data_IF_526574099812
#
_entry.id   IF_526574099812
#
_cell.length_a   1.000
_cell.length_b   1.000
_cell.length_c   1.000
_cell.angle_alpha   90.00
_cell.angle_beta   90.00
_cell.angle_gamma   90.00
#
_symmetry.space_group_name_H-M   'P 1'
#
loop_
_entity.id
_entity.type
_entity.pdbx_description
1 polymer ?
#
# COMPACT_ATOMS: atom_id res chain seq x y z
N UNK A 1 76.04 -29.31 3.34
CA UNK A 1 74.69 -29.69 2.86
C UNK A 1 73.53 -29.31 4.20
N UNK A 2 72.89 -28.26 3.60
CA UNK A 2 72.28 -27.20 4.59
C UNK A 2 70.73 -28.06 4.94
N UNK A 3 70.54 -28.03 6.37
CA UNK A 3 69.05 -28.59 6.69
C UNK A 3 67.99 -27.58 5.81
N UNK A 4 66.85 -28.15 6.27
CA UNK A 4 65.44 -27.63 5.25
C UNK A 4 64.62 -27.15 6.63
N UNK A 5 64.46 -25.94 6.18
CA UNK A 5 63.66 -25.40 7.24
C UNK A 5 61.79 -25.11 7.25
N UNK A 6 61.80 -25.48 8.37
CA UNK A 6 60.16 -25.79 8.76
C UNK A 6 59.05 -24.52 8.38
N UNK A 7 58.45 -24.82 7.35
CA UNK A 7 57.60 -23.38 7.57
C UNK A 7 55.86 -24.57 7.78
N UNK A 8 55.48 -24.20 8.56
CA UNK A 8 53.88 -24.52 9.02
C UNK A 8 53.46 -23.03 8.65
N UNK A 9 52.50 -22.71 7.36
CA UNK A 9 51.84 -21.87 7.21
C UNK A 9 50.33 -22.33 7.72
N UNK A 10 49.98 -21.52 9.17
CA UNK A 10 48.87 -21.91 9.55
C UNK A 10 47.80 -20.52 8.76
N UNK A 11 47.02 -21.28 7.65
CA UNK A 11 46.16 -20.42 7.18
C UNK A 11 44.56 -20.06 7.70
N UNK A 12 45.00 -19.30 9.07
CA UNK A 12 43.50 -18.65 9.73
C UNK A 12 42.80 -17.76 8.75
N UNK A 13 42.22 -17.98 7.95
CA UNK A 13 41.32 -17.56 7.50
C UNK A 13 40.41 -16.74 8.04
N UNK A 14 40.81 -15.16 8.11
CA UNK A 14 39.52 -14.79 9.23
C UNK A 14 38.27 -14.29 8.22
N UNK A 15 37.47 -14.67 9.11
CA UNK A 15 36.15 -14.41 8.63
C UNK A 15 35.80 -13.09 8.36
N UNK A 16 35.00 -12.89 7.01
CA UNK A 16 35.53 -11.00 6.53
C UNK A 16 33.64 -10.90 7.94
N UNK A 17 33.70 -9.75 8.70
CA UNK A 17 32.38 -9.28 9.20
C UNK A 17 31.44 -8.77 7.95
N UNK A 18 30.77 -9.58 8.05
CA UNK A 18 29.53 -9.53 6.73
C UNK A 18 29.26 -8.15 7.46
N UNK A 19 29.62 -6.55 6.66
CA UNK A 19 28.32 -6.07 6.93
C UNK A 19 27.16 -5.81 6.80
N UNK A 20 26.43 -6.34 7.82
CA UNK A 20 25.15 -6.12 7.74
C UNK A 20 24.79 -4.45 7.11
N UNK A 21 23.88 -4.58 6.07
CA UNK A 21 23.61 -3.21 5.28
C UNK A 21 22.91 -1.90 6.59
N UNK A 22 23.83 -0.89 6.32
CA UNK A 22 23.65 0.36 6.99
C UNK A 22 22.44 0.38 7.04
N UNK A 23 21.39 1.01 7.81
CA UNK A 23 20.16 1.62 8.05
C UNK A 23 19.59 2.38 7.66
N UNK A 24 18.94 1.90 6.37
CA UNK A 24 18.60 3.09 5.05
C UNK A 24 17.87 4.73 6.57
N UNK A 25 18.64 6.06 5.69
CA UNK A 25 17.89 7.15 6.36
C UNK A 25 16.39 7.07 7.20
N UNK A 26 16.18 7.81 8.23
CA UNK A 26 15.07 7.64 8.75
C UNK A 26 13.75 8.10 7.28
N UNK A 27 13.90 9.60 6.82
CA UNK A 27 13.59 10.17 5.96
C UNK A 27 12.91 9.21 4.79
N UNK A 28 14.07 8.52 4.38
CA UNK A 28 13.52 7.77 3.14
C UNK A 28 13.07 6.21 3.78
N UNK A 29 13.25 6.18 4.70
CA UNK A 29 12.07 4.96 4.87
C UNK A 29 10.39 5.05 5.58
N UNK A 30 9.98 6.60 5.95
CA UNK A 30 9.40 7.46 6.10
C UNK A 30 8.19 7.20 5.10
N UNK A 31 9.43 7.90 3.59
CA UNK A 31 8.41 7.73 2.48
C UNK A 31 8.16 7.03 1.89
N UNK A 32 9.18 5.60 1.90
CA UNK A 32 8.57 4.70 1.57
C UNK A 32 7.03 3.54 2.07
N UNK A 33 7.16 4.25 3.19
CA UNK A 33 6.19 3.44 4.47
C UNK A 33 4.51 4.14 3.43
N UNK A 34 4.71 5.52 3.71
CA UNK A 34 3.75 6.81 2.71
C UNK A 34 3.08 5.96 1.77
N UNK A 35 4.54 6.07 0.84
CA UNK A 35 4.51 5.34 -0.80
C UNK A 35 3.78 3.56 -0.42
N UNK A 36 4.01 2.64 0.11
CA UNK A 36 2.62 1.43 0.63
C UNK A 36 1.40 1.86 0.86
N UNK A 37 1.38 2.78 1.73
CA UNK A 37 0.29 3.01 2.58
C UNK A 37 -0.68 3.64 1.16
N UNK A 38 -0.33 4.28 0.84
CA UNK A 38 -0.94 5.25 -0.27
C UNK A 38 -1.02 4.22 -1.53
N UNK A 39 -0.31 3.91 -2.20
CA UNK A 39 -0.62 2.48 -3.17
C UNK A 39 -1.62 1.46 -2.94
N UNK A 40 -1.38 0.94 -1.86
CA UNK A 40 -2.91 -0.38 -1.20
C UNK A 40 -3.89 0.59 -0.68
N UNK A 41 -4.06 1.78 -0.80
CA UNK A 41 -5.11 2.62 -0.15
C UNK A 41 -5.77 2.95 -1.71
N UNK A 42 -5.47 2.87 -2.44
CA UNK A 42 -5.36 3.53 -4.06
C UNK A 42 -6.11 2.31 -4.56
N UNK A 43 -5.26 0.90 -4.60
CA UNK A 43 -5.62 0.23 -5.13
C UNK A 43 -7.11 -0.36 -4.56
N UNK A 44 -7.15 -0.62 -3.21
CA UNK A 44 -8.65 -0.42 -2.32
C UNK A 44 -9.65 0.48 -2.65
N UNK A 45 -9.63 1.39 -3.24
CA UNK A 45 -10.53 2.06 -3.56
C UNK A 45 -10.80 1.79 -4.89
N UNK A 46 -9.85 1.57 -6.14
CA UNK A 46 -10.29 1.27 -7.53
C UNK A 46 -10.98 0.27 -7.41
N UNK A 47 -10.41 -0.67 -6.40
CA UNK A 47 -10.94 -1.93 -6.34
C UNK A 47 -12.87 -2.09 -5.93
N UNK A 48 -13.23 -1.08 -4.98
CA UNK A 48 -14.38 -0.64 -4.43
C UNK A 48 -15.25 -0.04 -5.71
N UNK A 49 -14.57 0.83 -6.10
CA UNK A 49 -15.23 1.67 -7.29
C UNK A 49 -15.75 0.56 -8.40
N UNK A 50 -14.84 -0.46 -8.77
CA UNK A 50 -15.34 -1.39 -10.15
C UNK A 50 -16.42 -1.95 -9.55
N UNK A 51 -16.26 -2.46 -8.23
CA UNK A 51 -17.78 -3.25 -7.36
C UNK A 51 -19.09 -1.82 -7.89
N UNK A 52 -18.69 -0.89 -7.38
CA UNK A 52 -19.93 -0.12 -7.19
C UNK A 52 -20.36 0.20 -8.46
N UNK A 53 -19.54 0.96 -9.27
CA UNK A 53 -19.79 1.11 -11.06
C UNK A 53 -20.91 -0.64 -11.54
N UNK A 54 -20.06 -1.81 -11.44
CA UNK A 54 -20.40 -3.01 -11.97
C UNK A 54 -21.62 -2.93 -11.35
N UNK A 55 -21.98 -2.52 -10.31
CA UNK A 55 -23.41 -3.07 -9.47
C UNK A 55 -24.86 -2.19 -9.74
N UNK A 56 -24.00 -1.00 -10.25
CA UNK A 56 -25.20 -0.21 -10.91
C UNK A 56 -25.22 0.27 -12.74
N UNK A 57 -24.28 -1.03 -13.04
CA UNK A 57 -24.43 -1.19 -14.53
C UNK A 57 -23.67 -0.16 -15.33
N UNK A 58 -22.83 0.78 -14.70
CA UNK A 58 -21.55 1.89 -15.25
C UNK A 58 -20.58 1.30 -15.79
N UNK A 59 -20.82 -0.09 -16.89
CA UNK A 59 -19.65 -1.04 -17.06
C UNK A 59 -18.35 0.24 -17.55
N UNK A 60 -18.37 1.43 -18.35
CA UNK A 60 -17.31 1.49 -19.17
C UNK A 60 -16.08 2.57 -17.94
N UNK A 61 -17.40 2.79 -16.70
CA UNK A 61 -16.69 3.39 -15.73
C UNK A 61 -15.40 2.43 -14.91
N UNK A 62 -16.40 1.35 -14.66
CA UNK A 62 -16.13 -0.12 -13.80
C UNK A 62 -14.78 -0.31 -14.51
N UNK A 63 -14.79 -0.59 -15.77
CA UNK A 63 -13.24 -0.84 -16.70
C UNK A 63 -12.21 -0.18 -16.57
N UNK A 64 -12.46 1.38 -16.61
CA UNK A 64 -11.81 2.59 -16.09
C UNK A 64 -10.92 2.06 -15.03
N UNK A 65 -11.95 2.21 -14.30
CA UNK A 65 -11.17 1.64 -12.66
C UNK A 65 -9.98 0.53 -12.58
N UNK A 66 -11.14 -0.62 -13.24
CA UNK A 66 -10.33 -2.13 -13.26
C UNK A 66 -8.90 -2.09 -13.91
N UNK A 67 -8.53 -1.41 -14.92
CA UNK A 67 -7.24 -1.01 -15.83
C UNK A 67 -6.31 -0.34 -15.00
N UNK A 68 -7.12 1.22 -14.01
CA UNK A 68 -5.97 1.85 -13.32
C UNK A 68 -5.69 0.67 -11.88
N UNK A 69 -6.69 0.14 -11.23
CA UNK A 69 -6.01 -0.82 -9.94
C UNK A 69 -5.27 -2.12 -10.57
N UNK A 70 -5.16 -3.06 -12.05
CA UNK A 70 -4.11 -3.33 -12.09
C UNK A 70 -2.85 -2.59 -12.47
N UNK A 71 -2.54 -1.44 -13.06
CA UNK A 71 -1.37 -0.46 -12.82
C UNK A 71 -0.91 -0.07 -11.85
N UNK A 72 -1.76 -0.23 -10.77
CA UNK A 72 -1.22 -0.07 -9.48
C UNK A 72 -1.10 -1.29 -8.37
N UNK A 73 -1.56 -2.15 -9.23
CA UNK A 73 -0.93 -3.96 -8.56
C UNK A 73 0.21 -4.32 -9.38
N UNK A 74 0.90 -3.76 -10.23
CA UNK A 74 1.94 -3.83 -11.01
C UNK A 74 2.84 -3.06 -10.03
N UNK A 75 2.45 -1.89 -9.73
CA UNK A 75 3.82 -1.05 -9.00
C UNK A 75 3.54 -1.76 -7.87
N UNK A 76 2.61 -2.32 -6.73
CA UNK A 76 2.96 -2.84 -5.58
C UNK A 76 3.94 -4.35 -6.08
N UNK A 77 3.83 -4.76 -6.96
CA UNK A 77 4.54 -6.23 -7.21
C UNK A 77 5.98 -5.68 -7.39
N UNK A 78 6.42 -4.70 -8.29
CA UNK A 78 7.18 -4.48 -8.73
C UNK A 78 8.15 -3.72 -7.46
N UNK A 79 7.45 -2.94 -6.34
CA UNK A 79 7.99 -2.35 -5.60
C UNK A 79 8.24 -2.91 -4.09
N UNK A 80 6.76 -2.93 -3.77
CA UNK A 80 6.81 -4.58 -2.48
C UNK A 80 6.43 -5.27 -1.96
N UNK A 81 6.89 -6.47 -3.49
CA UNK A 81 6.48 -7.67 -3.34
C UNK A 81 6.10 -8.77 -2.30
N UNK A 82 7.48 -8.81 -1.60
CA UNK A 82 6.75 -9.23 -0.22
C UNK A 82 5.78 -8.88 0.63
N UNK A 83 5.46 -7.64 0.99
CA UNK A 83 4.44 -6.82 1.33
C UNK A 83 3.56 -6.90 0.94
N UNK A 84 3.17 -7.00 -0.55
CA UNK A 84 1.96 -6.93 -1.03
C UNK A 84 1.30 -8.70 -1.34
N UNK A 85 2.13 -9.69 -1.72
CA UNK A 85 1.96 -11.02 -1.81
C UNK A 85 1.04 -11.39 -0.55
N UNK A 86 1.95 -10.65 0.83
CA UNK A 86 0.74 -10.87 2.23
C UNK A 86 -0.51 -10.29 2.01
N UNK A 87 -0.33 -9.04 1.99
CA UNK A 87 -1.47 -7.82 2.12
C UNK A 87 -2.74 -8.46 0.88
N UNK A 88 -2.14 -8.87 -0.22
CA UNK A 88 -3.14 -9.11 -1.44
C UNK A 88 -4.43 -9.84 -0.89
N UNK A 89 -4.35 -11.26 -0.45
CA UNK A 89 -5.49 -11.96 -0.09
C UNK A 89 -6.51 -11.46 1.17
N UNK A 90 -5.88 -10.34 1.87
CA UNK A 90 -6.65 -9.97 2.87
C UNK A 90 -7.87 -8.55 1.87
N UNK A 91 -7.12 -8.25 1.06
CA UNK A 91 -8.31 -7.35 -0.13
C UNK A 91 -8.78 -8.47 -0.98
N UNK A 92 -8.44 -9.47 -1.71
CA UNK A 92 -9.52 -10.12 -1.78
C UNK A 92 -10.46 -10.72 -1.28
N UNK A 93 -10.19 -10.76 -0.15
CA UNK A 93 -11.67 -11.19 1.03
C UNK A 93 -12.32 -10.23 1.15
N UNK A 94 -11.44 -8.85 1.42
CA UNK A 94 -12.37 -7.54 1.02
C UNK A 94 -12.99 -7.53 0.17
N UNK A 95 -12.20 -7.29 -1.08
CA UNK A 95 -13.58 -7.15 -2.08
C UNK A 95 -14.27 -8.39 -2.25
N UNK A 96 -14.10 -9.20 -1.62
CA UNK A 96 -15.79 -10.38 -1.61
C UNK A 96 -16.46 -10.38 -1.00
N UNK A 97 -16.75 -9.39 -0.20
CA UNK A 97 -17.86 -9.00 1.03
C UNK A 97 -18.10 -7.62 0.58
N UNK A 98 -17.42 -6.74 -0.56
CA UNK A 98 -18.33 -5.71 -0.87
C UNK A 98 -19.09 -5.93 -2.47
N UNK A 99 -18.68 -6.95 -3.18
CA UNK A 99 -19.59 -8.30 -4.16
C UNK A 99 -20.50 -8.72 -3.77
N UNK A 100 -20.74 -9.37 -2.10
CA UNK A 100 -21.94 -9.58 -1.60
C UNK A 100 -23.03 -8.74 -1.27
N UNK A 101 -22.08 -7.56 -1.00
CA UNK A 101 -23.42 -6.50 -0.35
C UNK A 101 -24.42 -6.57 -1.36
N UNK A 102 -25.88 -6.05 -0.31
CA UNK A 102 -26.89 -5.37 -1.61
C UNK A 102 -26.68 -3.71 -1.92
N UNK A 103 -26.69 -4.00 -3.06
CA UNK A 103 -26.52 -2.01 -3.72
C UNK A 103 -28.25 -1.81 -3.99
N UNK A 104 -28.97 -0.44 -3.36
CA UNK A 104 -30.11 0.07 -3.99
C UNK A 104 -29.90 0.31 -5.73
N UNK A 105 -30.79 0.28 -6.50
CA UNK A 105 -30.91 1.12 -7.64
C UNK A 105 -30.03 2.40 -8.12
N UNK A 106 -30.69 3.03 -7.40
CA UNK A 106 -30.24 4.35 -7.41
C UNK A 106 -28.55 4.60 -7.19
N UNK A 107 -27.63 4.99 -7.48
CA UNK A 107 -26.33 5.07 -7.46
C UNK A 107 -26.11 6.60 -6.71
N UNK A 108 -27.20 7.49 -6.37
CA UNK A 108 -26.87 8.43 -6.04
C UNK A 108 -27.29 8.48 -4.26
N UNK A 109 -28.36 7.35 -4.26
CA UNK A 109 -28.55 7.38 -2.41
C UNK A 109 -28.44 6.20 -1.83
N UNK A 110 -27.68 4.86 -2.85
CA UNK A 110 -27.38 3.97 -2.38
C UNK A 110 -26.24 4.00 -1.30
N UNK A 111 -26.37 3.54 -0.13
CA UNK A 111 -25.64 3.58 1.11
C UNK A 111 -24.54 2.34 1.12
N UNK A 112 -24.60 1.69 0.49
CA UNK A 112 -23.36 0.75 0.04
C UNK A 112 -22.71 1.60 -0.74
N UNK A 113 -22.48 2.40 -1.61
CA UNK A 113 -21.50 3.21 -2.87
C UNK A 113 -21.59 4.67 -1.79
N UNK A 114 -22.32 4.82 -0.77
CA UNK A 114 -21.73 5.89 0.07
C UNK A 114 -20.36 6.13 0.52
N UNK A 115 -19.43 5.76 0.16
CA UNK A 115 -17.73 5.72 0.36
C UNK A 115 -17.39 6.65 1.39
N UNK A 116 -17.41 6.00 2.81
CA UNK A 116 -16.62 6.97 3.77
C UNK A 116 -15.32 7.23 3.51
N UNK A 117 -15.18 8.51 2.56
CA UNK A 117 -13.66 8.72 2.42
C UNK A 117 -13.44 9.47 3.78
N UNK A 118 -12.61 8.43 4.69
CA UNK A 118 -12.31 8.68 5.75
C UNK A 118 -13.05 8.88 7.11
N UNK A 119 -13.66 7.57 8.23
CA UNK A 119 -13.18 8.08 9.16
C UNK A 119 -11.98 8.79 9.47
N UNK A 120 -12.08 10.09 9.01
CA UNK A 120 -11.26 11.58 9.38
C UNK A 120 -12.29 12.06 10.30
N UNK A 121 -12.70 11.44 11.23
CA UNK A 121 -13.40 12.45 12.26
C UNK A 121 -12.26 12.99 12.98
N UNK A 122 -11.71 13.51 12.52
CA UNK A 122 -10.44 14.91 13.26
C UNK A 122 -11.29 15.97 12.68
N UNK A 123 -12.00 16.81 13.51
CA UNK A 123 -12.12 18.41 14.22
C UNK A 123 -12.04 19.22 12.93
N UNK A 124 -12.91 19.64 11.59
CA UNK A 124 -12.75 20.63 11.50
C UNK A 124 -13.82 21.46 12.19
N UNK A 125 -13.64 21.76 13.14
CA UNK A 125 -14.34 22.94 14.15
C UNK A 125 -13.61 23.84 13.13
N UNK A 126 -14.95 25.10 12.84
CA UNK A 126 -13.96 25.82 12.25
C UNK A 126 -13.80 27.05 13.17
N UNK A 127 -12.44 27.70 13.42
CA UNK A 127 -12.09 28.83 13.95
C UNK A 127 -13.09 29.72 14.29
N UNK A 128 -13.28 29.84 15.58
CA UNK A 128 -14.59 30.87 15.93
C UNK A 128 -13.89 32.07 15.14
N UNK A 129 -14.82 32.65 14.41
CA UNK A 129 -15.23 34.12 13.88
C UNK A 129 -14.27 35.06 15.10
N UNK A 130 -13.29 36.00 14.86
CA UNK A 130 -12.92 36.89 15.76
C UNK A 130 -13.88 38.13 14.85
N UNK A 131 -15.01 38.46 15.52
CA UNK A 131 -15.47 40.25 15.53
C UNK A 131 -14.42 40.75 15.13
N UNK A 132 -14.13 41.79 14.37
CA UNK A 132 -13.57 42.93 14.33
C UNK A 132 -14.48 43.83 13.91
N UNK A 133 -14.55 45.08 14.80
CA UNK A 133 -15.39 45.97 15.09
C UNK A 133 -16.32 45.76 16.26
N UNK A 134 -16.48 46.30 17.25
CA UNK A 134 -16.31 48.01 17.81
C UNK A 134 -15.45 47.92 19.27
#
# INVERSE_FOLDING_TARGET
MPEPIIRTASSAARAVPRQRGRPRPPLVRQLREQDWRTLVGTYRLLSRLVVERTKHHLIDDADSFARDAVLVEKELERDFPFRWARRRSELLLEQSTWWAQPHEDDPLSCRACQLQLGRSSDRATPPPRRRVGE
#
